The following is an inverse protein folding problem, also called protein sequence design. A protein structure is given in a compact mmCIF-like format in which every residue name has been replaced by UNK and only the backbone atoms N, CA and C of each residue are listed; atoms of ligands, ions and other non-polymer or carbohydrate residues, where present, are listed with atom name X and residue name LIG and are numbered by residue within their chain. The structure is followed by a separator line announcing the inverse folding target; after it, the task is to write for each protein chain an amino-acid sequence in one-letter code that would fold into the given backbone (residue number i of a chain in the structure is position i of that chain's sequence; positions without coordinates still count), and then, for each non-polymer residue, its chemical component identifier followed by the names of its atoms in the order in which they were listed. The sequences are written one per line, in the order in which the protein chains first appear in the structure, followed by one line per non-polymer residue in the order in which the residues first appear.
data_IF_856580014801
#
_entry.id   IF_856580014801
#
_cell.length_a   1.000
_cell.length_b   1.000
_cell.length_c   1.000
_cell.angle_alpha   90.00
_cell.angle_beta   90.00
_cell.angle_gamma   90.00
#
_symmetry.space_group_name_H-M   'P 1'
#
loop_
_entity.id
_entity.type
_entity.pdbx_description
1 polymer ?
#
# COMPACT_ATOMS: atom_id res chain seq x y z
N UNK A 1 10.43 -0.98 20.45
CA UNK A 1 10.48 0.23 20.55
C UNK A 1 10.70 -0.10 18.82
N UNK A 2 9.63 0.62 18.01
CA UNK A 2 9.85 0.94 16.35
C UNK A 2 8.29 1.41 16.44
N UNK A 3 7.34 1.95 16.82
CA UNK A 3 6.00 2.62 16.28
C UNK A 3 5.98 3.62 15.27
N UNK A 4 7.50 4.89 15.52
CA UNK A 4 7.64 5.43 14.83
C UNK A 4 7.73 5.81 12.75
N UNK A 5 8.11 3.98 12.94
CA UNK A 5 9.10 4.29 11.61
C UNK A 5 7.98 4.00 10.63
N UNK A 6 6.78 2.71 11.07
CA UNK A 6 5.72 2.45 10.38
C UNK A 6 5.32 3.36 9.49
N UNK A 7 4.97 3.97 10.11
CA UNK A 7 3.62 5.27 9.91
C UNK A 7 4.63 6.59 8.94
N UNK A 8 5.93 6.28 8.25
CA UNK A 8 6.80 7.11 7.89
C UNK A 8 6.44 6.84 6.20
N UNK A 9 7.20 7.92 5.40
CA UNK A 9 6.91 8.03 4.15
C UNK A 9 7.78 6.62 3.92
N UNK A 10 9.53 6.68 4.32
CA UNK A 10 10.25 5.71 3.86
C UNK A 10 9.42 4.09 4.49
N UNK A 11 8.75 4.02 5.47
CA UNK A 11 7.56 2.56 5.50
C UNK A 11 7.12 2.59 4.23
N UNK A 12 6.47 3.61 4.09
CA UNK A 12 5.02 3.41 2.57
C UNK A 12 6.33 3.33 1.28
N UNK A 13 7.42 3.46 1.11
CA UNK A 13 8.23 3.17 0.18
C UNK A 13 9.01 1.95 -0.05
N UNK A 14 9.26 1.51 1.44
CA UNK A 14 9.71 -0.08 1.50
C UNK A 14 8.77 -1.40 1.56
N UNK A 15 7.08 -1.13 2.20
CA UNK A 15 5.49 -2.16 1.54
C UNK A 15 5.67 -2.37 -0.03
N UNK A 16 5.55 -0.46 -0.73
CA UNK A 16 5.11 -0.99 -1.78
C UNK A 16 6.82 -1.55 -2.37
N UNK A 17 7.67 -1.48 -2.67
CA UNK A 17 8.64 -2.59 -2.67
C UNK A 17 8.81 -3.72 -2.68
N UNK A 18 8.26 -4.17 -1.14
CA UNK A 18 8.52 -5.34 -1.12
C UNK A 18 6.88 -5.88 -1.64
N UNK A 19 6.10 -5.56 -1.28
CA UNK A 19 4.91 -6.09 -2.35
C UNK A 19 4.45 -6.53 -3.52
N UNK A 20 5.06 -5.40 -4.40
CA UNK A 20 5.31 -4.86 -6.14
C UNK A 20 6.22 -5.49 -6.38
N UNK A 21 7.14 -5.64 -6.01
CA UNK A 21 8.49 -5.56 -6.78
C UNK A 21 9.48 -4.79 -7.42
N UNK A 22 8.29 -3.48 -7.27
CA UNK A 22 9.07 -2.25 -8.22
C UNK A 22 9.75 -1.53 -7.58
N UNK A 23 10.70 -1.02 -8.41
CA UNK A 23 11.69 -0.02 -7.23
C UNK A 23 11.44 1.63 -7.49
N UNK A 24 11.11 1.38 -8.72
CA UNK A 24 11.11 2.89 -8.66
C UNK A 24 10.12 4.28 -8.57
N UNK A 25 9.81 4.00 -6.93
CA UNK A 25 9.05 4.64 -6.54
C UNK A 25 9.46 5.53 -5.61
N UNK A 26 8.71 7.19 -5.57
CA UNK A 26 9.02 8.39 -4.75
C UNK A 26 7.83 9.02 -4.21
N UNK A 27 7.92 9.34 -3.18
CA UNK A 27 6.82 10.09 -2.43
C UNK A 27 6.36 11.39 -3.27
N UNK A 28 5.15 11.38 -3.44
CA UNK A 28 4.79 12.88 -3.72
C UNK A 28 4.09 13.58 -2.81
N UNK A 29 3.21 13.39 -1.72
CA UNK A 29 2.66 13.32 -0.54
C UNK A 29 1.99 12.40 0.28
N UNK A 30 1.65 13.16 1.25
CA UNK A 30 0.79 12.23 2.43
C UNK A 30 -0.84 12.76 2.02
N UNK A 31 -1.41 11.80 1.71
CA UNK A 31 -3.33 11.96 1.50
C UNK A 31 -3.91 12.00 3.06
N UNK A 32 -3.70 11.72 3.61
CA UNK A 32 -3.88 11.44 5.26
C UNK A 32 -3.80 10.74 6.23
N UNK A 33 -4.93 10.47 6.99
CA UNK A 33 -4.62 9.18 7.82
C UNK A 33 -6.35 9.20 7.92
N UNK A 34 -6.35 7.50 7.88
CA UNK A 34 -7.84 6.95 8.59
C UNK A 34 -7.97 6.06 9.64
N UNK A 35 -8.99 5.75 10.41
CA UNK A 35 -8.83 4.92 11.44
C UNK A 35 -9.77 3.69 10.64
N UNK A 36 -9.72 2.61 10.58
CA UNK A 36 -10.58 1.26 10.15
C UNK A 36 -10.20 0.06 11.44
N UNK A 37 -11.61 -0.14 11.72
CA UNK A 37 -12.09 -1.07 12.29
C UNK A 37 -11.48 -2.60 11.60
N UNK A 38 -11.32 -3.60 11.87
CA UNK A 38 -11.00 -4.70 10.95
C UNK A 38 -11.65 -5.98 11.63
N UNK A 39 -12.86 -5.30 12.45
CA UNK A 39 -13.40 -6.73 12.72
C UNK A 39 -14.87 -7.34 12.14
N UNK A 40 -14.72 -8.08 12.15
CA UNK A 40 -14.43 -9.30 12.92
C UNK A 40 -13.09 -10.04 12.49
N UNK A 41 -12.57 -9.94 11.44
CA UNK A 41 -11.53 -10.23 11.05
C UNK A 41 -10.18 -10.48 12.23
N UNK A 42 -10.02 -9.20 12.78
CA UNK A 42 -8.95 -9.02 13.51
C UNK A 42 -9.60 -8.28 14.22
N UNK A 43 -9.95 -8.43 15.78
CA UNK A 43 -10.35 -7.01 17.24
C UNK A 43 -9.49 -6.27 17.50
N UNK A 44 -9.42 -4.83 15.97
CA UNK A 44 -7.91 -4.10 16.09
C UNK A 44 -8.51 -3.21 15.40
N UNK A 45 -8.49 -1.62 15.76
CA UNK A 45 -8.43 -0.38 14.80
C UNK A 45 -7.28 0.08 14.20
N UNK A 46 -6.47 0.04 12.82
CA UNK A 46 -5.68 0.43 12.57
C UNK A 46 -5.62 2.11 12.33
N UNK A 47 -4.91 2.72 12.60
CA UNK A 47 -4.52 4.08 11.85
C UNK A 47 -3.79 3.91 10.72
N UNK A 48 -4.17 3.85 9.46
CA UNK A 48 -3.40 3.81 8.64
C UNK A 48 -3.19 5.16 8.06
N UNK A 49 -2.25 5.69 7.34
CA UNK A 49 -0.85 6.73 6.92
C UNK A 49 -1.42 6.33 5.30
N UNK A 50 -1.75 7.22 4.62
CA UNK A 50 -2.06 7.02 3.35
C UNK A 50 -1.14 8.35 2.47
N UNK A 51 -0.22 7.66 1.36
CA UNK A 51 0.51 8.60 1.12
C UNK A 51 0.31 8.02 -1.16
N UNK A 52 0.48 9.45 -1.61
CA UNK A 52 0.46 9.38 -3.70
C UNK A 52 2.36 8.82 -3.22
N UNK A 53 2.33 7.99 -4.15
CA UNK A 53 3.36 7.28 -4.70
C UNK A 53 3.76 7.70 -6.18
N UNK A 54 4.73 8.06 -6.62
CA UNK A 54 4.96 8.40 -8.16
C UNK A 54 6.09 7.62 -8.58
N UNK A 55 5.49 6.59 -9.52
CA UNK A 55 6.30 5.24 -10.13
C UNK A 55 7.23 5.77 -11.35
N UNK A 56 7.80 5.78 -11.45
CA UNK A 56 9.49 5.93 -13.01
C UNK A 56 10.15 4.87 -13.70
N UNK A 57 9.99 4.50 -14.68
CA UNK A 57 10.53 3.17 -15.18
C UNK A 57 9.74 2.38 -15.55
N UNK A 58 9.68 1.29 -15.81
CA UNK A 58 8.85 0.16 -16.79
C UNK A 58 7.13 0.14 -16.01
N UNK A 59 5.90 0.10 -16.32
CA UNK A 59 4.91 0.18 -15.72
C UNK A 59 4.05 -0.96 -16.41
N UNK A 60 4.42 -2.13 -16.36
CA UNK A 60 3.53 -3.26 -17.11
C UNK A 60 2.00 -3.59 -16.45
N UNK A 61 0.85 -3.91 -17.36
CA UNK A 61 -0.45 -3.56 -16.64
C UNK A 61 -0.72 -4.78 -16.15
N UNK A 62 -0.02 -5.81 -16.07
CA UNK A 62 -0.23 -7.02 -14.66
C UNK A 62 1.46 -7.93 -14.41
N UNK A 63 1.94 -8.38 -13.72
CA UNK A 63 3.14 -8.98 -13.34
C UNK A 63 2.43 -9.21 -11.92
N UNK A 64 3.47 -10.72 -11.93
CA UNK A 64 3.80 -11.72 -10.21
C UNK A 64 4.60 -10.64 -9.73
N UNK A 65 4.31 -10.62 -8.31
CA UNK A 65 5.59 -10.10 -7.66
C UNK A 65 5.47 -11.68 -5.99
N UNK A 66 6.11 -11.47 -5.33
CA UNK A 66 6.48 -12.05 -3.97
C UNK A 66 6.54 -11.33 -2.76
N UNK A 67 6.45 -11.20 -1.54
CA UNK A 67 6.87 -10.99 -0.08
C UNK A 67 7.39 -11.90 0.19
N UNK A 68 8.70 -11.78 0.91
CA UNK A 68 9.45 -13.19 0.68
C UNK A 68 9.83 -13.15 2.80
N UNK A 69 8.91 -11.94 3.87
CA UNK A 69 8.55 -11.87 4.89
C UNK A 69 9.97 -11.36 5.31
N UNK A 70 9.80 -12.35 6.56
CA UNK A 70 11.38 -12.12 7.49
C UNK A 70 12.10 -13.17 7.04
N UNK A 71 11.71 -14.09 5.89
CA UNK A 71 12.50 -15.49 5.70
C UNK A 71 12.02 -16.56 6.17
N UNK A 72 11.83 -16.40 7.39
CA UNK A 72 11.28 -17.59 8.33
C UNK A 72 10.15 -18.24 7.96
N UNK A 73 9.08 -17.50 6.83
CA UNK A 73 7.97 -17.93 6.58
C UNK A 73 7.95 -18.51 4.81
N UNK A 74 7.11 -19.05 4.42
CA UNK A 74 6.90 -19.18 2.95
C UNK A 74 6.55 -17.90 2.52
N UNK A 75 6.97 -16.99 1.14
CA UNK A 75 7.25 -16.05 0.59
C UNK A 75 5.53 -16.14 -0.35
N UNK A 76 4.67 -14.70 0.36
CA UNK A 76 3.33 -14.44 -0.27
C UNK A 76 3.48 -14.07 -1.68
N UNK A 77 3.11 -14.81 -2.46
CA UNK A 77 2.66 -14.79 -4.16
C UNK A 77 1.65 -13.92 -4.59
N UNK A 78 1.88 -12.73 -5.04
CA UNK A 78 0.96 -12.34 -5.76
C UNK A 78 1.34 -12.04 -7.57
N UNK A 79 -0.01 -11.64 -7.52
CA UNK A 79 -0.56 -10.86 -9.24
C UNK A 79 -1.00 -9.46 -8.74
N UNK A 80 0.06 -8.18 -9.31
CA UNK A 80 -0.04 -7.11 -9.30
C UNK A 80 -0.59 -6.55 -10.87
N UNK A 81 -1.20 -5.82 -10.76
CA UNK A 81 -2.48 -5.50 -11.64
C UNK A 81 -2.85 -3.69 -11.63
N UNK A 82 -2.84 -2.81 -12.63
CA UNK A 82 -3.28 -1.54 -12.10
C UNK A 82 -4.91 -1.75 -12.65
N UNK A 83 -5.80 -0.60 -11.60
CA UNK A 83 -7.27 -0.75 -11.89
C UNK A 83 -7.40 1.22 -12.10
N UNK A 84 -8.35 1.25 -12.78
CA UNK A 84 -8.66 2.51 -13.00
C UNK A 84 -8.85 3.22 -11.58
N UNK A 85 -8.89 4.35 -11.22
CA UNK A 85 -9.38 5.36 -9.95
C UNK A 85 -10.44 5.34 -9.70
N UNK A 86 -11.29 5.32 -10.75
CA UNK A 86 -12.56 5.60 -10.75
C UNK A 86 -13.35 4.23 -9.78
N UNK A 87 -12.58 3.02 -10.09
CA UNK A 87 -12.95 1.66 -9.76
C UNK A 87 -12.34 1.66 -8.26
N UNK A 88 -11.39 2.20 -7.66
CA UNK A 88 -10.85 2.37 -6.29
C UNK A 88 -11.67 2.23 -4.72
N UNK A 89 -12.64 2.17 -5.25
CA UNK A 89 -13.77 1.93 -4.18
C UNK A 89 -13.90 0.11 -3.84
N UNK A 90 -13.35 -0.57 -4.71
CA UNK A 90 -13.47 -1.71 -4.86
C UNK A 90 -12.43 -2.58 -4.18
N UNK A 91 -11.13 -1.65 -3.54
CA UNK A 91 -10.10 -2.11 -2.83
C UNK A 91 -10.76 -2.78 -0.99
N UNK A 92 -10.44 -3.63 -0.92
CA UNK A 92 -10.98 -4.36 0.41
C UNK A 92 -10.55 -3.51 1.47
N UNK A 93 -11.24 -3.69 2.36
CA UNK A 93 -11.04 -2.89 3.85
C UNK A 93 -11.01 -1.35 4.01
N UNK A 94 -11.22 -0.66 2.83
CA UNK A 94 -11.39 0.81 2.97
C UNK A 94 -10.05 1.13 2.14
N UNK A 95 -8.90 0.34 1.77
CA UNK A 95 -8.06 0.93 1.39
C UNK A 95 -7.94 2.07 0.05
N UNK A 96 -9.26 2.19 -0.22
CA UNK A 96 -9.41 3.32 -1.37
C UNK A 96 -10.26 4.56 -0.98
N UNK A 97 -10.41 4.82 0.40
CA UNK A 97 -11.05 6.07 1.34
C UNK A 97 -10.49 7.14 1.09
N UNK A 98 -9.46 7.32 0.69
CA UNK A 98 -8.58 8.63 0.49
C UNK A 98 -8.09 9.24 -0.79
N UNK A 99 -9.04 8.62 -2.01
CA UNK A 99 -8.00 8.25 -2.91
C UNK A 99 -8.80 9.92 -4.06
N UNK A 100 -10.18 10.13 -3.43
CA UNK A 100 -10.34 11.20 -3.96
C UNK A 100 -9.30 13.10 -3.68
N UNK A 101 -8.79 12.82 -2.21
CA UNK A 101 -7.73 13.46 -2.28
C UNK A 101 -7.13 13.52 -3.10
N UNK A 102 -6.83 12.97 -4.55
CA UNK A 102 -5.49 13.19 -5.43
C UNK A 102 -6.13 14.14 -6.47
N UNK A 103 -7.12 14.76 -6.43
CA UNK A 103 -7.92 15.93 -7.20
C UNK A 103 -8.26 17.27 -6.60
N UNK A 104 -8.13 17.18 -5.20
CA UNK A 104 -8.19 18.36 -4.48
C UNK A 104 -6.84 19.09 -4.24
#
# INVERSE_FOLDING_TARGET
MAAGLDRSPDAALREAREETGLTGFTVVRKLGEIEYDISPLRFEIQRRHVFELALRGPTPERWASQEDHDGEQEPTQFECFWIPLRTAHVLQSGQGALVGRLFG
#
